data_IF_034419752126
#
_entry.id   IF_034419752126
#
_cell.length_a   1.000
_cell.length_b   1.000
_cell.length_c   1.000
_cell.angle_alpha   90.00
_cell.angle_beta   90.00
_cell.angle_gamma   90.00
#
_symmetry.space_group_name_H-M   'P 1'
#
loop_
_entity.id
_entity.type
_entity.pdbx_description
1 polymer ?
#
# COMPACT_ATOMS: atom_id res chain seq x y z
N UNK A 1 -23.23 -8.39 -12.91
CA UNK A 1 -22.07 -8.42 -13.17
C UNK A 1 -21.38 -6.78 -13.32
N UNK A 2 -22.08 -6.01 -14.47
CA UNK A 2 -21.42 -4.41 -14.54
C UNK A 2 -21.84 -4.04 -13.64
N UNK A 3 -22.47 -3.95 -12.63
CA UNK A 3 -22.56 -2.67 -11.56
C UNK A 3 -21.75 -3.60 -10.29
N UNK A 4 -21.05 -4.86 -10.36
CA UNK A 4 -19.63 -4.94 -9.69
C UNK A 4 -18.74 -4.48 -9.95
N UNK A 5 -18.36 -4.79 -11.38
CA UNK A 5 -17.21 -4.17 -11.96
C UNK A 5 -17.48 -2.83 -11.55
N UNK A 6 -18.36 -1.83 -12.43
CA UNK A 6 -18.32 -0.29 -11.45
C UNK A 6 -18.29 0.08 -9.91
N UNK A 7 -18.53 -0.79 -9.13
CA UNK A 7 -18.32 -0.94 -7.45
C UNK A 7 -17.01 -0.17 -6.89
N UNK A 8 -16.38 -2.27 -7.86
CA UNK A 8 -15.24 -2.56 -7.37
C UNK A 8 -14.00 -1.20 -8.19
N UNK A 9 -14.32 -0.63 -9.38
CA UNK A 9 -13.74 0.53 -9.68
C UNK A 9 -13.39 1.58 -8.94
N UNK A 10 -14.80 1.88 -8.43
CA UNK A 10 -14.60 2.53 -7.40
C UNK A 10 -14.26 2.85 -6.05
N UNK A 11 -14.03 1.28 -5.86
CA UNK A 11 -13.47 1.23 -4.01
C UNK A 11 -11.70 0.42 -4.24
N UNK A 12 -11.61 0.32 -5.61
CA UNK A 12 -10.23 0.81 -6.01
C UNK A 12 -9.33 1.81 -6.29
N UNK A 13 -10.39 2.67 -6.51
CA UNK A 13 -10.02 3.80 -7.13
C UNK A 13 -9.45 5.03 -5.87
N UNK A 14 -10.82 4.37 -4.70
CA UNK A 14 -10.14 5.67 -3.19
C UNK A 14 -9.23 4.61 -2.66
N UNK A 15 -9.50 3.40 -2.72
CA UNK A 15 -8.13 2.68 -2.03
C UNK A 15 -7.00 3.30 -2.50
N UNK A 16 -6.80 3.27 -3.95
CA UNK A 16 -5.39 3.13 -4.71
C UNK A 16 -4.73 4.86 -4.28
N UNK A 17 -5.66 5.93 -4.20
CA UNK A 17 -5.36 7.07 -3.91
C UNK A 17 -4.88 7.29 -2.18
N UNK A 18 -5.49 6.28 -1.61
CA UNK A 18 -5.20 6.47 0.13
C UNK A 18 -3.66 5.50 0.01
N UNK A 19 -3.62 4.19 -0.53
CA UNK A 19 -2.00 3.47 -0.65
C UNK A 19 -1.15 4.31 -1.65
N UNK A 20 -1.40 5.44 -2.21
CA UNK A 20 -0.51 6.37 -2.85
C UNK A 20 -0.27 7.28 -2.05
N UNK A 21 -0.87 7.84 -1.10
CA UNK A 21 -0.29 8.73 -0.20
C UNK A 21 -0.18 8.35 0.88
N UNK A 22 0.08 7.37 1.90
CA UNK A 22 0.01 6.64 3.25
C UNK A 22 1.73 6.86 3.79
N UNK A 23 2.11 6.96 4.74
CA UNK A 23 3.06 6.69 4.52
C UNK A 23 4.22 5.25 4.45
N UNK A 24 5.42 5.46 4.26
CA UNK A 24 6.27 4.53 4.07
C UNK A 24 6.26 3.04 5.17
N UNK A 25 5.95 1.87 4.96
CA UNK A 25 5.90 0.62 5.76
C UNK A 25 6.10 1.11 7.35
N UNK A 26 7.68 0.79 7.14
CA UNK A 26 8.75 1.52 8.46
C UNK A 26 8.06 2.14 9.27
N UNK A 27 7.10 3.67 8.76
CA UNK A 27 7.21 4.73 9.45
C UNK A 27 5.62 4.16 9.87
N UNK A 28 4.24 3.93 9.10
CA UNK A 28 3.30 3.21 9.69
C UNK A 28 3.40 2.40 10.13
N UNK A 29 3.78 1.17 10.59
CA UNK A 29 4.18 0.67 11.43
C UNK A 29 4.54 0.90 13.05
N UNK A 30 5.36 1.92 12.79
CA UNK A 30 6.16 2.54 13.58
C UNK A 30 5.50 3.42 14.72
N UNK A 31 5.00 4.37 13.67
CA UNK A 31 3.45 5.10 14.66
C UNK A 31 2.29 4.57 14.67
N UNK A 32 1.63 3.50 14.45
CA UNK A 32 0.37 2.81 14.04
C UNK A 32 -0.45 3.96 13.34
N UNK A 33 -0.05 4.23 12.10
CA UNK A 33 -0.58 5.01 11.20
C UNK A 33 -1.81 4.70 10.98
N UNK A 34 -2.98 5.39 10.75
CA UNK A 34 -4.42 5.29 10.60
C UNK A 34 -5.13 6.09 9.83
N UNK A 35 -6.25 5.78 9.03
CA UNK A 35 -6.82 6.84 8.48
C UNK A 35 -8.15 6.14 8.45
N UNK A 36 -9.61 7.10 8.39
CA UNK A 36 -11.01 6.24 8.85
C UNK A 36 -10.93 5.20 9.83
N UNK A 37 -9.85 5.12 10.69
CA UNK A 37 -10.41 3.73 11.77
C UNK A 37 -9.83 2.26 11.41
N UNK A 38 -8.81 2.46 9.68
CA UNK A 38 -8.46 1.32 9.29
C UNK A 38 -6.61 1.87 9.20
N UNK A 39 -5.61 0.72 9.74
CA UNK A 39 -4.24 0.89 9.56
C UNK A 39 -3.75 0.63 8.04
N UNK A 40 -2.72 0.90 7.58
CA UNK A 40 -2.02 0.91 6.22
C UNK A 40 -2.40 -0.37 5.86
N UNK A 41 -2.27 -1.92 7.06
CA UNK A 41 -2.23 -3.15 5.77
C UNK A 41 -4.33 -3.02 5.38
N UNK A 42 -4.65 -3.00 6.36
CA UNK A 42 -6.62 -3.23 6.28
C UNK A 42 -6.60 -2.21 5.05
N UNK A 43 -5.99 -1.06 4.80
CA UNK A 43 -6.06 -0.24 3.52
C UNK A 43 -5.95 -1.46 2.15
N UNK A 44 -4.26 -2.07 2.27
CA UNK A 44 -4.21 -3.00 1.62
C UNK A 44 -5.11 -3.96 1.18
N UNK A 45 -5.69 -4.33 2.29
CA UNK A 45 -6.84 -5.70 1.92
C UNK A 45 -7.90 -5.66 1.36
N UNK A 46 -8.28 -4.12 1.88
CA UNK A 46 -9.45 -3.66 1.07
C UNK A 46 -8.81 -3.64 -0.58
N UNK A 47 -8.38 -2.89 -0.64
CA UNK A 47 -7.70 -2.89 -1.84
C UNK A 47 -7.31 -4.46 -2.94
N UNK A 48 -6.57 -5.46 -2.11
CA UNK A 48 -6.40 -6.31 -2.45
C UNK A 48 -7.76 -7.67 -3.18
N UNK A 49 -8.45 -7.56 -2.19
CA UNK A 49 -9.73 -8.03 -2.03
C UNK A 49 -10.62 -7.70 -3.06
N UNK A 50 -11.36 -6.25 -3.21
CA UNK A 50 -11.42 -5.69 -4.46
C UNK A 50 -10.81 -6.17 -6.10
N UNK A 51 -10.01 -5.93 -5.70
CA UNK A 51 -8.88 -6.35 -6.74
C UNK A 51 -9.11 -7.45 -7.81
N UNK A 52 -9.35 -8.76 -6.60
CA UNK A 52 -9.43 -9.94 -6.93
C UNK A 52 -11.09 -9.66 -7.65
N UNK A 53 -12.26 -9.16 -6.81
CA UNK A 53 -13.33 -9.79 -7.41
C UNK A 53 -13.36 -8.25 -8.90
N UNK A 54 -12.44 -7.07 -9.23
CA UNK A 54 -12.84 -6.44 -10.13
C UNK A 54 -12.12 -7.43 -11.11
N UNK A 55 -11.12 -8.25 -11.12
CA UNK A 55 -10.54 -9.43 -12.52
C UNK A 55 -11.33 -10.46 -12.70
N UNK A 56 -12.46 -11.02 -11.56
CA UNK A 56 -13.01 -12.17 -12.25
C UNK A 56 -14.54 -11.63 -12.52
N UNK A 57 -15.17 -10.13 -12.00
CA UNK A 57 -16.22 -9.53 -12.68
C UNK A 57 -15.58 -8.96 -13.80
N UNK A 58 -14.63 -8.36 -13.94
CA UNK A 58 -14.43 -7.77 -15.29
C UNK A 58 -14.11 -9.07 -16.40
N UNK A 59 -13.96 -10.02 -16.27
CA UNK A 59 -13.54 -11.33 -17.08
C UNK A 59 -14.99 -11.92 -17.77
N UNK A 60 -15.76 -12.37 -16.46
CA UNK A 60 -17.09 -12.52 -16.61
C UNK A 60 -18.22 -11.61 -17.25
N UNK A 61 -17.91 -10.16 -17.39
CA UNK A 61 -18.55 -8.80 -18.09
C UNK A 61 -17.60 -8.79 -19.34
N UNK A 62 -16.65 -9.58 -19.79
CA UNK A 62 -16.19 -9.21 -21.36
C UNK A 62 -16.87 -10.84 -21.68
N UNK A 63 -16.86 -11.64 -21.21
CA UNK A 63 -17.15 -12.99 -21.86
C UNK A 63 -18.64 -13.35 -22.16
N UNK A 64 -19.61 -12.27 -20.98
CA UNK A 64 -20.84 -11.96 -21.43
C UNK A 64 -21.38 -10.97 -22.07
N UNK A 65 -20.32 -10.14 -22.67
CA UNK A 65 -20.79 -8.92 -23.60
C UNK A 65 -20.03 -8.92 -24.42
N UNK A 66 -19.02 -10.29 -25.00
CA UNK A 66 -18.53 -10.76 -26.13
C UNK A 66 -18.75 -10.22 -27.30
N UNK A 67 -20.04 -10.21 -27.49
CA UNK A 67 -20.90 -10.21 -29.16
C UNK A 67 -20.36 -8.38 -28.91
N UNK A 68 -20.86 -8.02 -28.19
CA UNK A 68 -20.86 -5.96 -27.79
C UNK A 68 -19.64 -5.54 -28.13
N UNK A 69 -18.63 -6.16 -27.35
CA UNK A 69 -17.07 -5.69 -27.53
C UNK A 69 -16.24 -5.51 -28.67
N UNK A 70 -16.58 -6.95 -29.18
CA UNK A 70 -16.41 -7.60 -31.05
C UNK A 70 -16.49 -6.05 -31.66
N UNK A 71 -17.72 -6.55 -31.84
CA UNK A 71 -18.28 -4.66 -32.63
C UNK A 71 -17.50 -3.37 -32.54
N UNK A 72 -17.26 -3.19 -31.35
CA UNK A 72 -15.95 -2.18 -30.84
C UNK A 72 -14.93 -1.95 -31.55
N UNK A 73 -14.07 -3.40 -32.31
CA UNK A 73 -12.95 -3.50 -32.70
C UNK A 73 -13.03 -3.13 -34.09
N UNK A 74 -13.87 -3.46 -34.27
CA UNK A 74 -13.92 -3.46 -36.08
C UNK A 74 -15.32 -2.51 -36.73
N UNK A 75 -14.60 -1.61 -38.02
CA UNK A 75 -16.00 -1.03 -38.62
C UNK A 75 -15.93 -1.64 -39.90
N UNK A 76 -16.97 -2.17 -40.43
CA UNK A 76 -16.76 -2.65 -41.48
C UNK A 76 -17.39 -1.48 -42.36
N UNK A 77 -16.22 -1.43 -43.43
CA UNK A 77 -15.87 -0.55 -44.11
C UNK A 77 -15.81 -0.76 -45.58
N UNK A 78 -16.59 -0.32 -46.99
CA UNK A 78 -16.72 -1.51 -48.04
C UNK A 78 -16.34 -2.94 -48.03
N UNK A 79 -16.78 -3.42 -47.31
CA UNK A 79 -17.08 -4.94 -46.90
C UNK A 79 -15.93 -5.63 -46.30
N UNK A 80 -14.83 -4.60 -45.97
CA UNK A 80 -13.58 -4.67 -45.24
C UNK A 80 -13.45 -5.09 -43.96
N UNK A 81 -12.95 -5.84 -43.36
CA UNK A 81 -12.77 -5.43 -41.65
C UNK A 81 -11.77 -4.40 -41.04
N UNK A 82 -11.92 -3.16 -40.85
CA UNK A 82 -10.80 -2.18 -40.18
C UNK A 82 -10.91 -2.32 -38.92
N UNK A 83 -9.64 -2.26 -38.10
CA UNK A 83 -9.72 -1.67 -36.82
C UNK A 83 -9.76 -0.37 -36.96
N UNK A 84 -10.46 -0.07 -35.85
CA UNK A 84 -10.70 1.74 -35.65
C UNK A 84 -9.13 2.12 -34.94
N UNK A 85 -8.50 3.17 -35.33
CA UNK A 85 -7.40 3.87 -35.41
C UNK A 85 -7.17 4.38 -33.95
N UNK A 86 -8.49 4.22 -33.40
CA UNK A 86 -8.62 4.73 -31.49
C UNK A 86 -7.72 3.38 -30.53
N UNK A 87 -7.90 2.33 -31.60
CA UNK A 87 -7.47 0.46 -30.62
C UNK A 87 -6.34 1.11 -30.78
N UNK A 88 -5.45 1.01 -32.26
CA UNK A 88 -3.69 0.97 -32.45
C UNK A 88 -3.37 2.32 -31.41
N UNK A 89 -3.91 3.50 -31.79
CA UNK A 89 -3.48 4.74 -30.53
C UNK A 89 -3.78 4.26 -28.94
N UNK A 90 -4.71 4.04 -28.75
CA UNK A 90 -4.71 3.35 -27.02
C UNK A 90 -4.06 2.40 -26.76
N UNK A 91 -3.73 1.09 -27.39
CA UNK A 91 -2.78 0.42 -27.13
C UNK A 91 -1.55 0.54 -27.33
N UNK A 92 -0.78 1.57 -28.40
CA UNK A 92 0.20 2.19 -27.79
C UNK A 92 0.71 3.10 -27.28
N UNK A 93 -0.42 4.38 -26.91
CA UNK A 93 -0.26 4.80 -25.25
C UNK A 93 0.03 3.80 -24.17
N UNK A 94 -1.02 2.31 -24.27
CA UNK A 94 -0.62 1.61 -22.67
C UNK A 94 0.44 1.32 -22.57
N UNK A 95 1.48 0.78 -23.62
CA UNK A 95 2.33 -0.05 -24.01
C UNK A 95 3.42 1.09 -23.64
N UNK A 96 3.34 2.59 -24.57
CA UNK A 96 3.81 3.50 -23.83
C UNK A 96 4.59 4.14 -22.46
N UNK A 97 3.05 3.99 -21.88
CA UNK A 97 3.32 4.35 -20.44
C UNK A 97 3.86 3.44 -19.97
N UNK A 98 3.68 1.67 -20.35
CA UNK A 98 4.15 0.72 -19.42
C UNK A 98 5.40 0.55 -19.69
N UNK A 99 5.90 0.95 -21.14
CA UNK A 99 7.29 0.85 -20.77
C UNK A 99 8.02 1.96 -19.96
N UNK A 100 7.43 3.27 -19.92
CA UNK A 100 7.86 4.23 -19.33
C UNK A 100 7.79 4.57 -17.78
N UNK A 101 7.09 3.89 -17.37
CA UNK A 101 6.93 3.07 -15.70
C UNK A 101 7.93 1.87 -15.88
N UNK A 102 8.24 1.15 -16.62
CA UNK A 102 9.47 -0.01 -15.81
C UNK A 102 10.63 0.61 -15.86
N UNK A 103 11.32 1.68 -16.95
CA UNK A 103 12.49 2.16 -17.25
C UNK A 103 12.42 3.55 -16.47
N UNK A 104 11.25 4.03 -15.97
CA UNK A 104 11.28 4.85 -14.40
C UNK A 104 11.60 6.32 -15.26
N UNK A 105 11.33 6.08 -16.35
CA UNK A 105 11.68 7.25 -17.77
C UNK A 105 10.00 8.80 -17.40
N UNK A 106 10.30 10.34 -17.86
CA UNK A 106 9.07 10.96 -17.84
C UNK A 106 8.27 10.59 -18.83
N UNK A 107 6.71 10.50 -18.60
CA UNK A 107 6.50 11.44 -17.44
C UNK A 107 5.95 10.77 -16.03
N UNK A 108 6.55 9.57 -16.75
CA UNK A 108 5.60 8.14 -15.66
C UNK A 108 6.50 8.40 -14.06
N UNK A 109 8.05 8.54 -14.54
CA UNK A 109 8.68 8.83 -13.55
C UNK A 109 8.35 10.37 -12.09
N UNK A 110 7.28 10.86 -12.80
CA UNK A 110 6.87 12.33 -12.11
C UNK A 110 5.42 11.78 -11.29
N UNK A 111 4.95 11.05 -11.42
CA UNK A 111 3.77 10.02 -10.69
C UNK A 111 4.74 9.10 -9.76
N UNK A 112 5.71 8.79 -10.21
CA UNK A 112 6.58 7.46 -9.08
C UNK A 112 6.87 8.93 -8.22
N UNK A 113 7.83 9.74 -8.77
CA UNK A 113 8.48 10.69 -7.83
C UNK A 113 7.41 11.68 -6.43
N UNK A 114 6.43 11.98 -6.86
CA UNK A 114 5.49 12.48 -6.40
C UNK A 114 4.82 11.21 -5.23
N UNK A 115 4.82 10.09 -5.41
CA UNK A 115 4.74 9.20 -4.45
C UNK A 115 5.47 8.88 -3.17
N UNK A 116 7.04 8.89 -4.10
CA UNK A 116 7.78 8.97 -2.92
C UNK A 116 8.05 10.11 -1.34
N UNK A 117 7.78 11.47 -2.32
CA UNK A 117 7.68 12.93 -1.48
C UNK A 117 6.40 13.02 -0.67
N UNK A 118 5.29 12.75 -1.53
CA UNK A 118 4.01 12.64 -0.21
C UNK A 118 4.58 11.92 0.88
N UNK A 119 5.14 10.25 0.75
CA UNK A 119 5.18 9.56 1.90
C UNK A 119 5.85 10.22 2.44
N UNK A 120 7.15 10.58 1.95
CA UNK A 120 8.33 11.61 2.93
C UNK A 120 8.06 13.11 3.85
N UNK A 121 6.63 13.08 3.53
CA UNK A 121 6.14 14.51 3.90
C UNK A 121 5.60 13.79 5.70
N UNK A 122 5.21 12.38 5.84
CA UNK A 122 4.98 12.19 6.95
C UNK A 122 5.89 12.08 7.96
N UNK A 123 7.44 11.99 7.77
CA UNK A 123 8.37 11.97 8.61
C UNK A 123 9.24 13.75 9.21
N UNK A 124 7.95 13.94 9.88
CA UNK A 124 8.99 15.98 10.50
C UNK A 124 9.51 15.78 11.45
N UNK A 125 9.72 14.48 11.60
CA UNK A 125 11.02 14.51 12.81
C UNK A 125 11.60 13.42 12.94
N UNK A 126 12.58 12.95 13.46
CA UNK A 126 13.76 12.04 13.16
C UNK A 126 13.23 10.59 14.07
N UNK A 127 12.19 10.73 15.10
CA UNK A 127 12.34 10.10 15.99
C UNK A 127 10.66 9.21 15.07
N UNK A 128 10.58 10.03 14.42
CA UNK A 128 9.21 9.02 13.51
C UNK A 128 9.75 8.01 12.56
N UNK A 129 11.29 7.68 12.18
CA UNK A 129 11.62 6.42 11.75
C UNK A 129 12.47 5.67 12.68
N UNK A 130 11.91 4.24 12.53
CA UNK A 130 12.63 3.53 13.41
C UNK A 130 13.82 3.39 13.39
N UNK A 131 14.94 3.12 13.82
CA UNK A 131 16.27 2.55 13.93
C UNK A 131 16.78 1.79 12.80
N UNK A 132 16.11 1.05 12.16
CA UNK A 132 16.13 0.08 11.05
C UNK A 132 14.92 -0.62 10.66
N UNK A 133 14.41 -0.91 9.57
CA UNK A 133 13.79 -1.52 8.63
C UNK A 133 12.79 -2.43 9.59
N UNK A 134 11.25 -2.80 10.24
CA UNK A 134 10.83 -3.23 11.05
C UNK A 134 11.38 -3.45 12.17
N UNK A 135 11.70 -2.40 12.82
CA UNK A 135 11.91 -2.57 14.36
C UNK A 135 10.99 -2.60 15.06
N UNK A 136 9.74 -2.46 14.53
CA UNK A 136 8.78 -3.11 15.55
C UNK A 136 8.22 -5.00 16.01
N UNK A 137 8.77 -4.93 14.62
CA UNK A 137 8.76 -6.71 14.69
C UNK A 137 10.08 -7.71 15.55
N UNK A 138 10.98 -6.81 15.64
CA UNK A 138 12.15 -6.76 17.08
C UNK A 138 11.51 -7.17 18.29
N UNK A 139 11.96 -8.50 18.86
CA UNK A 139 12.05 -8.49 20.55
C UNK A 139 12.42 -7.55 21.18
N UNK A 140 12.09 -6.70 22.55
CA UNK A 140 12.29 -6.39 23.24
C UNK A 140 14.61 -6.32 23.70
N UNK A 141 14.54 -7.80 23.81
CA UNK A 141 16.03 -8.21 24.23
C UNK A 141 16.63 -7.91 22.69
N UNK A 142 16.16 -8.41 21.57
CA UNK A 142 16.85 -8.16 20.15
C UNK A 142 17.06 -6.64 20.05
N UNK A 143 16.45 -5.96 19.77
CA UNK A 143 16.85 -4.36 19.87
C UNK A 143 17.62 -3.67 20.82
N UNK A 144 17.00 -4.04 21.98
CA UNK A 144 18.28 -3.81 23.11
C UNK A 144 19.54 -4.40 22.62
N UNK A 145 19.98 -5.85 22.39
CA UNK A 145 21.24 -6.38 21.93
C UNK A 145 21.91 -5.37 20.56
N UNK A 146 20.72 -5.00 19.79
CA UNK A 146 21.87 -4.49 18.20
C UNK A 146 22.05 -2.67 18.89
N UNK A 147 20.69 -2.22 19.35
CA UNK A 147 21.20 -0.87 19.95
C UNK A 147 22.20 -0.65 20.96
N UNK A 148 22.71 -1.56 21.13
CA UNK A 148 24.06 -1.45 22.59
C UNK A 148 23.28 -0.82 23.88
N UNK A 149 21.82 -1.16 24.03
CA UNK A 149 21.16 -0.55 25.22
C UNK A 149 21.11 -1.70 26.27
N UNK A 150 21.26 -1.42 27.57
CA UNK A 150 21.07 -2.37 28.96
C UNK A 150 19.51 -2.73 28.92
N UNK A 151 19.23 -3.99 28.56
CA UNK A 151 18.17 -4.65 28.44
C UNK A 151 17.31 -4.50 30.46
N UNK A 152 18.36 -4.61 31.34
CA UNK A 152 17.83 -4.40 32.55
C UNK A 152 17.17 -3.07 32.89
N UNK A 153 18.08 -1.99 32.42
CA UNK A 153 18.11 -0.75 32.65
C UNK A 153 16.61 0.05 31.95
N UNK A 154 16.39 -0.88 30.65
CA UNK A 154 15.39 -0.34 29.79
C UNK A 154 14.40 -0.64 29.87
N UNK A 155 13.69 -2.37 30.49
CA UNK A 155 12.84 -2.87 31.00
C UNK A 155 12.10 -1.73 32.50
N UNK A 156 13.40 -1.83 33.11
CA UNK A 156 13.26 -0.87 34.12
C UNK A 156 12.62 0.49 34.20
N UNK A 157 13.42 1.10 32.91
CA UNK A 157 12.58 2.51 32.94
C UNK A 157 10.82 2.32 32.00
N UNK A 158 10.57 1.37 31.02
CA UNK A 158 9.85 0.96 30.74
C UNK A 158 8.75 0.87 31.42
N UNK A 159 8.71 0.27 32.49
CA UNK A 159 8.11 -0.25 33.82
C UNK A 159 7.30 0.62 34.24
N UNK A 160 8.35 1.65 35.05
CA UNK A 160 8.68 2.89 35.45
C UNK A 160 7.47 4.12 34.50
N UNK A 161 7.50 3.72 33.37
CA UNK A 161 6.64 4.59 32.66
C UNK A 161 5.22 4.16 32.02
N UNK A 162 4.64 3.57 33.04
CA UNK A 162 3.70 2.27 32.89
C UNK A 162 3.16 1.24 32.08
N UNK A 163 4.63 0.95 31.32
CA UNK A 163 4.66 -0.04 30.47
C UNK A 163 4.89 -1.09 31.13
N UNK A 164 4.16 -2.11 31.10
CA UNK A 164 3.75 -3.41 31.16
C UNK A 164 4.51 -4.22 30.29
N UNK A 165 5.20 -5.21 30.50
CA UNK A 165 6.15 -6.16 29.62
C UNK A 165 6.01 -7.73 30.05
N UNK A 166 5.18 -8.70 29.68
CA UNK A 166 4.91 -9.92 29.62
C UNK A 166 6.48 -10.38 29.55
N UNK A 167 7.67 -10.31 28.49
CA UNK A 167 8.52 -10.84 28.22
C UNK A 167 8.89 -10.04 26.93
N UNK A 168 10.91 -10.16 27.66
CA UNK A 168 11.16 -9.77 26.87
C UNK A 168 11.80 -10.35 25.65
N UNK A 169 11.71 -11.45 25.51
CA UNK A 169 10.87 -11.61 23.63
C UNK A 169 10.26 -11.25 23.21
N UNK A 170 9.17 -10.88 23.75
CA UNK A 170 7.76 -9.78 22.90
C UNK A 170 8.21 -9.00 22.01
N UNK A 171 7.68 -8.63 21.07
CA UNK A 171 8.28 -7.71 19.84
C UNK A 171 7.48 -6.32 20.34
N UNK A 172 8.37 -4.96 20.09
CA UNK A 172 7.95 -3.79 20.06
C UNK A 172 6.58 -3.95 20.04
N UNK A 173 5.93 -4.37 18.56
CA UNK A 173 4.76 -4.47 18.20
C UNK A 173 3.56 -5.14 19.22
N UNK A 174 3.85 -6.43 19.95
CA UNK A 174 3.23 -7.15 20.76
C UNK A 174 3.12 -5.98 21.77
N UNK A 175 4.32 -5.69 22.22
CA UNK A 175 4.38 -4.78 23.46
C UNK A 175 3.18 -3.31 23.61
N UNK A 176 3.62 -2.71 22.72
CA UNK A 176 2.99 -1.82 21.89
C UNK A 176 1.52 -1.80 21.97
N UNK A 177 1.10 -2.98 21.61
CA UNK A 177 -0.17 -3.38 21.41
C UNK A 177 -1.24 -3.69 22.83
N UNK A 178 -0.85 -4.62 23.74
CA UNK A 178 -0.39 -4.99 25.15
C UNK A 178 -0.50 -3.65 26.01
N UNK A 179 -0.10 -2.34 25.30
CA UNK A 179 -0.18 -0.98 26.29
C UNK A 179 -0.71 0.21 25.60
N UNK A 180 -1.90 -0.05 24.67
CA UNK A 180 -2.24 0.94 24.12
C UNK A 180 -1.63 2.28 23.13
N UNK A 181 -0.49 1.44 22.97
CA UNK A 181 0.36 2.46 22.40
C UNK A 181 1.25 2.18 21.09
N UNK A 182 2.29 2.66 20.69
CA UNK A 182 2.75 2.38 19.30
C UNK A 182 4.30 2.24 19.93
N UNK A 183 4.97 1.56 18.72
CA UNK A 183 6.42 0.65 18.97
C UNK A 183 7.23 2.31 18.97
N UNK A 184 6.99 2.89 18.52
CA UNK A 184 7.79 4.46 18.81
C UNK A 184 7.57 4.97 19.90
N UNK A 185 6.88 4.26 20.75
CA UNK A 185 6.23 5.02 22.45
C UNK A 185 7.12 3.70 23.26
N UNK A 186 7.29 2.79 22.64
CA UNK A 186 8.00 1.82 23.73
C UNK A 186 9.41 2.04 23.58
N UNK A 187 9.81 2.47 22.42
CA UNK A 187 11.33 2.42 21.86
C UNK A 187 12.22 3.97 22.29
N UNK A 188 11.07 4.92 22.60
CA UNK A 188 11.78 6.23 22.82
C UNK A 188 11.66 6.85 24.43
#
# INVERSE_FOLDING_TARGET
VAFLVTWSFIVLTVTGIVLYIVPHGRVAYWVHWSLAGMEKEQWGWVHMMFGGVFIITGILHLYYNWKPFKKYFAVRIKGHLEFKQEIVVATALTLLIFVLSVLNIPPASWVIDLNSWIKGTWVTSPDLEPPFGHAEEVSLAGISRRMNIDLKKAMNELENNGIHIESQRDSLEKIARSNQTTPMAVYG
#
